data_IF_411670009858
#
_entry.id   IF_411670009858
#
_cell.length_a   1.000
_cell.length_b   1.000
_cell.length_c   1.000
_cell.angle_alpha   90.00
_cell.angle_beta   90.00
_cell.angle_gamma   90.00
#
_symmetry.space_group_name_H-M   'P 1'
#
loop_
_entity.id
_entity.type
_entity.pdbx_description
1 polymer ?
#
# COMPACT_ATOMS: atom_id res chain seq x y z
N UNK A 1 5.01 12.38 -11.18
CA UNK A 1 4.27 13.31 -11.23
C UNK A 1 3.77 14.05 -12.53
N UNK A 2 4.92 14.25 -13.13
CA UNK A 2 5.41 15.07 -14.81
C UNK A 2 4.56 14.63 -16.02
N UNK A 3 4.04 13.60 -16.11
CA UNK A 3 3.38 13.00 -17.24
C UNK A 3 1.81 12.95 -16.92
N UNK A 4 1.23 13.00 -15.64
CA UNK A 4 -0.36 12.83 -15.41
C UNK A 4 -0.86 14.12 -14.86
N UNK A 5 -1.95 14.72 -15.07
CA UNK A 5 -2.49 15.79 -14.26
C UNK A 5 -2.85 15.05 -12.69
N UNK A 6 -3.63 14.12 -12.80
CA UNK A 6 -3.81 13.46 -11.69
C UNK A 6 -3.60 11.79 -11.86
N UNK A 7 -3.08 11.18 -10.55
CA UNK A 7 -2.81 9.40 -10.87
C UNK A 7 -4.13 9.28 -9.70
N UNK A 8 -4.58 7.72 -10.07
CA UNK A 8 -5.57 6.80 -9.22
C UNK A 8 -5.14 5.80 -9.29
N UNK A 9 -4.62 5.33 -8.09
CA UNK A 9 -4.01 4.01 -7.49
C UNK A 9 -5.15 3.40 -6.73
N UNK A 10 -5.14 2.31 -7.29
CA UNK A 10 -6.46 0.84 -7.12
C UNK A 10 -5.36 -0.42 -6.29
N UNK A 11 -6.37 -0.65 -5.34
CA UNK A 11 -5.85 -2.18 -5.19
C UNK A 11 -4.42 -1.62 -4.02
N UNK A 12 -4.39 -0.84 -3.54
CA UNK A 12 -3.16 -0.21 -2.64
C UNK A 12 -3.59 -0.10 -1.41
N UNK A 13 -3.56 -0.95 -0.26
CA UNK A 13 -3.90 -0.55 1.38
C UNK A 13 -3.07 0.29 1.82
N UNK A 14 -3.49 1.44 3.22
CA UNK A 14 -2.31 2.06 3.83
C UNK A 14 -1.23 1.61 4.64
N UNK A 15 -0.52 2.43 5.05
CA UNK A 15 0.77 1.94 5.94
C UNK A 15 0.03 1.31 7.25
N UNK A 16 -1.09 1.75 7.78
CA UNK A 16 -1.37 1.24 9.00
C UNK A 16 -2.36 0.33 8.78
N UNK A 17 -3.13 -0.08 7.38
CA UNK A 17 -4.16 -1.11 7.57
C UNK A 17 -3.78 -2.60 8.00
N UNK A 18 -2.71 -3.23 8.31
CA UNK A 18 -1.74 -4.18 8.54
C UNK A 18 -2.04 -4.48 10.10
N UNK A 19 -2.25 -3.35 10.79
CA UNK A 19 -1.75 -3.50 12.16
C UNK A 19 -3.01 -3.06 12.34
N UNK A 20 -4.07 -2.91 11.59
CA UNK A 20 -5.92 -2.49 12.39
C UNK A 20 -6.16 -3.57 12.91
N UNK A 21 -7.19 -3.50 14.02
CA UNK A 21 -7.82 -4.76 14.75
C UNK A 21 -8.87 -5.25 13.47
N UNK A 22 -8.15 -6.67 13.46
CA UNK A 22 -9.87 -6.90 12.83
C UNK A 22 -9.50 -7.11 11.18
N UNK A 23 -8.45 -6.25 10.67
CA UNK A 23 -8.15 -6.31 9.20
C UNK A 23 -8.36 -7.63 8.69
N UNK A 24 -9.17 -7.57 7.32
CA UNK A 24 -9.32 -9.00 6.42
C UNK A 24 -7.56 -9.29 5.81
N UNK A 25 -7.68 -10.24 5.81
CA UNK A 25 -7.16 -11.11 5.35
C UNK A 25 -6.76 -11.37 3.98
N UNK A 26 -6.51 -11.59 2.78
CA UNK A 26 -6.94 -11.57 1.76
C UNK A 26 -5.37 -12.21 1.03
N UNK A 27 -5.26 -12.57 -0.31
CA UNK A 27 -4.07 -12.72 -1.05
C UNK A 27 -3.32 -11.46 -1.59
N UNK A 28 -1.97 -11.53 -1.31
CA UNK A 28 -1.11 -10.38 -1.85
C UNK A 28 -1.94 -10.15 -3.22
N UNK A 29 -1.73 -10.93 -3.93
CA UNK A 29 -1.88 -10.68 -5.57
C UNK A 29 -3.87 -11.43 -5.55
N UNK A 30 -4.66 -10.01 -6.69
CA UNK A 30 -5.72 -10.02 -6.22
C UNK A 30 -5.95 -11.42 -7.67
N UNK A 31 -5.30 -11.85 -8.42
CA UNK A 31 -5.71 -12.83 -9.05
C UNK A 31 -5.21 -14.55 -9.23
N UNK A 32 -4.78 -14.52 -8.24
CA UNK A 32 -3.95 -15.58 -7.59
C UNK A 32 -4.32 -16.66 -6.08
N UNK A 33 -4.39 -17.62 -5.83
CA UNK A 33 -4.51 -18.19 -4.41
C UNK A 33 -3.22 -17.90 -3.65
N UNK A 34 -2.81 -16.53 -3.26
CA UNK A 34 -1.37 -16.36 -3.17
C UNK A 34 -1.03 -16.29 -1.71
N UNK A 35 -0.29 -16.01 -1.02
CA UNK A 35 0.19 -15.59 0.80
C UNK A 35 -0.67 -14.48 1.07
N UNK A 36 -0.93 -14.63 2.07
CA UNK A 36 -1.39 -13.32 2.60
C UNK A 36 -1.04 -11.94 2.81
N UNK A 37 -1.46 -10.96 2.35
CA UNK A 37 -1.56 -9.81 1.84
C UNK A 37 -0.07 -9.04 2.61
N UNK A 38 -0.65 -8.65 3.96
CA UNK A 38 0.02 -8.37 5.25
C UNK A 38 1.29 -8.87 5.64
N UNK A 39 1.15 -10.70 5.52
CA UNK A 39 2.51 -11.05 5.75
C UNK A 39 3.57 -10.81 4.36
N UNK A 40 3.42 -10.63 3.57
CA UNK A 40 4.32 -10.55 2.43
C UNK A 40 4.69 -8.95 2.88
N UNK A 41 3.92 -8.28 2.77
CA UNK A 41 4.32 -7.19 3.23
C UNK A 41 5.59 -6.97 4.31
N UNK A 42 5.13 -7.60 5.53
CA UNK A 42 6.36 -7.48 6.51
C UNK A 42 7.57 -8.08 6.51
N UNK A 43 7.58 -9.60 5.73
CA UNK A 43 8.90 -9.93 5.75
C UNK A 43 9.93 -9.64 4.49
N UNK A 44 9.39 -8.23 3.56
CA UNK A 44 9.83 -7.80 2.92
C UNK A 44 10.14 -6.27 3.56
N UNK A 45 9.12 -5.51 4.03
CA UNK A 45 9.48 -4.40 4.87
C UNK A 45 10.75 -5.10 6.01
N UNK A 46 11.15 -6.35 6.76
CA UNK A 46 12.20 -6.12 7.45
C UNK A 46 13.37 -7.35 6.74
N UNK A 47 13.29 -8.15 5.25
CA UNK A 47 14.22 -8.30 4.75
C UNK A 47 15.48 -7.80 4.74
N UNK A 48 16.72 -8.30 4.88
CA UNK A 48 17.77 -7.96 4.84
C UNK A 48 18.24 -7.47 3.74
N UNK A 49 18.30 -8.25 3.04
CA UNK A 49 18.03 -7.82 1.69
C UNK A 49 17.30 -8.42 0.05
N UNK A 50 17.08 -7.62 -0.58
CA UNK A 50 16.59 -8.11 -1.77
C UNK A 50 14.97 -8.04 -1.86
N UNK A 51 14.62 -7.47 -0.57
CA UNK A 51 13.23 -7.33 -0.42
C UNK A 51 12.82 -5.34 -0.42
N UNK A 52 11.37 -5.35 -0.66
CA UNK A 52 10.51 -3.84 -0.61
C UNK A 52 10.67 -3.48 0.23
N UNK A 53 10.74 -1.98 0.50
CA UNK A 53 10.08 -1.58 1.91
C UNK A 53 8.34 -1.21 1.98
N UNK A 54 7.60 -2.11 1.37
CA UNK A 54 6.28 -2.06 0.96
C UNK A 54 5.21 -0.95 2.10
N UNK A 55 5.89 -0.86 3.59
CA UNK A 55 4.92 -0.30 4.24
C UNK A 55 5.70 1.27 4.25
N UNK A 56 7.23 1.19 4.20
CA UNK A 56 7.81 2.70 4.11
C UNK A 56 7.33 3.30 2.80
N UNK A 57 7.19 3.00 2.24
CA UNK A 57 6.79 3.24 0.69
C UNK A 57 5.29 3.64 0.75
N UNK A 58 4.38 2.98 1.08
CA UNK A 58 3.23 3.79 1.43
C UNK A 58 3.28 4.78 2.40
N UNK A 59 3.96 5.18 3.11
CA UNK A 59 4.21 6.41 3.76
C UNK A 59 4.70 7.37 3.10
N UNK A 60 5.28 7.12 1.99
CA UNK A 60 6.44 7.98 1.19
C UNK A 60 4.79 8.49 -0.01
N UNK A 61 3.89 7.87 -0.26
CA UNK A 61 3.00 7.71 -1.24
C UNK A 61 1.65 8.49 -0.51
N UNK A 62 1.35 8.33 0.56
CA UNK A 62 0.74 9.37 1.42
C UNK A 62 1.37 10.81 1.96
N UNK A 63 2.37 10.74 2.08
CA UNK A 63 2.80 12.30 1.88
C UNK A 63 2.86 12.87 0.78
N UNK A 64 3.08 12.20 -0.81
CA UNK A 64 2.74 12.52 -1.53
C UNK A 64 1.48 13.28 -2.21
N UNK A 65 0.25 11.93 -1.90
CA UNK A 65 -1.02 12.90 -1.99
C UNK A 65 -1.60 13.81 -1.17
N UNK A 66 -1.10 14.17 0.09
CA UNK A 66 -1.11 15.34 0.39
C UNK A 66 -0.98 16.68 -0.32
N UNK A 67 0.41 16.50 -1.43
CA UNK A 67 0.90 17.71 -2.24
C UNK A 67 0.26 17.75 -3.43
N UNK A 68 -0.20 15.91 -3.79
CA UNK A 68 -0.15 15.90 -5.33
C UNK A 68 -1.83 15.47 -5.47
N UNK A 69 -2.40 15.58 -6.29
CA UNK A 69 -3.71 14.65 -6.77
C UNK A 69 -2.95 13.30 -7.34
N UNK A 70 -3.18 12.24 -6.36
CA UNK A 70 -3.03 11.11 -5.94
C UNK A 70 -4.16 10.66 -5.29
N UNK A 71 -5.12 10.14 -6.02
CA UNK A 71 -6.33 9.56 -5.59
C UNK A 71 -5.97 8.07 -5.40
N UNK A 72 -6.39 7.19 -3.95
CA UNK A 72 -6.41 6.14 -3.63
C UNK A 72 -7.62 5.71 -3.72
N UNK A 73 -8.31 4.51 -4.20
CA UNK A 73 -9.35 3.91 -4.52
C UNK A 73 -9.67 2.95 -4.50
N UNK A 74 -10.68 1.62 -3.84
CA UNK A 74 -10.54 0.31 -3.09
C UNK A 74 -9.56 -0.40 -3.18
N UNK A 75 -8.69 0.18 -1.86
CA UNK A 75 -9.70 0.96 -0.47
C UNK A 75 -9.32 2.51 -0.40
N UNK A 76 -10.30 2.82 -0.18
CA UNK A 76 -9.66 4.81 0.02
C UNK A 76 -8.86 4.62 1.01
N UNK A 77 -8.35 6.19 1.02
CA UNK A 77 -7.31 6.09 1.96
C UNK A 77 -7.66 7.37 2.50
N UNK A 78 -7.47 7.46 4.00
CA UNK A 78 -7.94 8.59 4.47
C UNK A 78 -5.93 9.70 4.42
N UNK A 79 -5.78 9.98 4.06
CA UNK A 79 -4.82 11.03 3.52
C UNK A 79 -4.63 12.17 5.17
N UNK A 80 -3.93 12.06 6.20
CA UNK A 80 -3.87 13.12 7.38
C UNK A 80 -2.40 13.82 7.26
#
# INVERSE_FOLDING_TARGET
MDACYSIHVYGMINDTYCKTEGYRKVPYHYYEQGKDECNEYLVHEHAPHGGHRFITEKKVFAKWAEKHRIIFTHPNWTVS
#
